data_IF_948644054675
#
_entry.id   IF_948644054675
#
_cell.length_a   1.000
_cell.length_b   1.000
_cell.length_c   1.000
_cell.angle_alpha   90.00
_cell.angle_beta   90.00
_cell.angle_gamma   90.00
#
_symmetry.space_group_name_H-M   'P 1'
#
loop_
_entity.id
_entity.type
_entity.pdbx_description
1 polymer ?
#
# COMPACT_ATOMS: atom_id res chain seq x y z
N UNK A 1 -24.89 62.79 -18.85
CA UNK A 1 -25.52 61.58 -18.74
C UNK A 1 -24.79 60.25 -18.87
N UNK A 2 -24.81 59.79 -17.59
CA UNK A 2 -23.58 58.46 -17.73
C UNK A 2 -24.24 57.30 -18.41
N UNK A 3 -23.66 56.90 -19.96
CA UNK A 3 -24.48 55.52 -20.28
C UNK A 3 -24.75 54.42 -18.89
N UNK A 4 -25.95 53.90 -18.85
CA UNK A 4 -26.07 52.85 -18.34
C UNK A 4 -25.18 51.57 -18.65
N UNK A 5 -24.72 50.91 -17.88
CA UNK A 5 -23.99 50.02 -18.01
C UNK A 5 -24.78 48.87 -18.72
N UNK A 6 -24.33 47.62 -19.11
CA UNK A 6 -25.64 46.65 -19.67
C UNK A 6 -25.64 45.59 -18.43
N UNK A 7 -26.47 44.78 -18.38
CA UNK A 7 -27.23 43.57 -17.63
C UNK A 7 -25.98 42.91 -17.01
N UNK A 8 -25.48 42.75 -15.82
CA UNK A 8 -24.22 41.83 -15.65
C UNK A 8 -23.08 42.03 -15.78
N UNK A 9 -22.66 43.31 -15.72
CA UNK A 9 -21.17 43.99 -15.99
C UNK A 9 -21.02 44.24 -14.42
N UNK A 10 -21.93 44.65 -13.52
CA UNK A 10 -21.78 44.70 -12.22
C UNK A 10 -21.64 45.79 -11.69
N UNK A 11 -21.55 46.47 -10.48
CA UNK A 11 -20.96 47.75 -10.01
C UNK A 11 -20.15 47.86 -9.05
N UNK A 12 -19.01 49.04 -9.03
CA UNK A 12 -18.13 49.34 -7.97
C UNK A 12 -18.09 50.34 -7.12
N UNK A 13 -18.37 50.15 -5.70
CA UNK A 13 -18.81 51.28 -4.91
C UNK A 13 -17.81 51.40 -4.09
N UNK A 14 -17.39 52.77 -3.37
CA UNK A 14 -16.47 52.90 -2.12
C UNK A 14 -17.31 52.53 -1.03
N UNK A 15 -17.16 52.22 0.00
CA UNK A 15 -17.87 52.10 1.48
C UNK A 15 -17.41 53.12 2.63
N UNK A 16 -18.32 53.01 3.17
CA UNK A 16 -17.85 54.00 4.39
C UNK A 16 -16.99 53.71 5.35
N UNK A 17 -16.53 52.73 5.48
CA UNK A 17 -15.56 52.07 5.77
C UNK A 17 -13.62 52.16 4.99
N UNK A 18 -14.20 52.67 3.97
CA UNK A 18 -13.06 53.07 2.86
C UNK A 18 -12.60 51.83 2.29
N UNK A 19 -13.05 50.51 2.24
CA UNK A 19 -13.20 49.51 1.40
C UNK A 19 -14.00 49.43 0.33
N UNK A 20 -13.99 49.11 -0.60
CA UNK A 20 -14.40 48.63 -1.73
C UNK A 20 -15.41 47.95 -1.92
N UNK A 21 -16.16 47.66 -2.81
CA UNK A 21 -17.47 46.85 -3.04
C UNK A 21 -17.61 46.43 -4.22
N UNK A 22 -17.61 45.43 -5.31
CA UNK A 22 -18.08 45.19 -6.55
C UNK A 22 -19.40 44.34 -6.33
N UNK A 23 -20.59 44.77 -6.64
CA UNK A 23 -22.08 43.74 -6.88
C UNK A 23 -21.67 42.91 -8.38
N UNK A 24 -22.15 42.03 -8.85
CA UNK A 24 -22.75 41.33 -9.42
C UNK A 24 -23.83 40.39 -9.32
N UNK A 25 -24.88 40.25 -10.43
CA UNK A 25 -25.86 39.03 -10.62
C UNK A 25 -25.09 38.10 -10.60
N UNK A 26 -25.25 36.56 -10.35
CA UNK A 26 -25.59 35.56 -10.30
C UNK A 26 -26.22 34.44 -10.39
N UNK A 27 -26.91 34.03 -11.03
CA UNK A 27 -28.13 32.82 -11.37
C UNK A 27 -28.86 33.68 -10.07
N UNK A 28 -29.50 34.93 -10.53
CA UNK A 28 -30.70 36.09 -9.56
C UNK A 28 -30.09 35.97 -8.52
N UNK A 29 -29.10 36.03 -7.75
CA UNK A 29 -28.58 36.42 -6.77
C UNK A 29 -27.95 37.40 -6.50
N UNK A 30 -28.02 38.64 -6.19
CA UNK A 30 -26.48 39.24 -5.78
C UNK A 30 -25.90 38.76 -5.22
N UNK A 31 -24.21 39.28 -5.53
CA UNK A 31 -23.11 38.71 -4.28
C UNK A 31 -22.41 40.19 -4.76
N UNK A 32 -21.53 39.97 -3.36
CA UNK A 32 -21.04 41.25 -3.18
C UNK A 32 -19.48 40.51 -3.30
N UNK A 33 -18.45 41.37 -3.95
CA UNK A 33 -17.09 41.25 -3.60
C UNK A 33 -16.55 42.65 -3.37
N UNK A 34 -15.31 41.84 -2.32
CA UNK A 34 -15.15 43.50 -1.23
C UNK A 34 -13.28 43.11 -1.54
N UNK A 35 -12.61 44.08 -1.11
CA UNK A 35 -11.48 44.55 -1.70
C UNK A 35 -10.75 46.07 -0.82
N UNK A 36 -9.54 46.06 -0.61
CA UNK A 36 -9.44 47.72 0.10
C UNK A 36 -8.85 48.37 -0.96
N UNK A 37 -8.78 47.91 -2.15
CA UNK A 37 -8.72 49.36 -3.45
C UNK A 37 -9.57 48.82 -4.55
N UNK A 38 -9.86 49.87 -5.59
CA UNK A 38 -10.87 49.87 -6.50
C UNK A 38 -10.10 49.10 -7.70
N UNK A 39 -9.00 48.93 -7.63
CA UNK A 39 -8.12 48.01 -8.58
C UNK A 39 -8.21 46.76 -8.08
N UNK A 40 -8.24 46.21 -6.84
CA UNK A 40 -8.58 44.75 -6.28
C UNK A 40 -9.53 44.49 -6.99
N UNK A 41 -10.68 45.09 -6.44
CA UNK A 41 -11.96 44.54 -6.44
C UNK A 41 -12.60 44.46 -7.98
N UNK A 42 -11.52 45.49 -8.84
CA UNK A 42 -12.10 45.16 -10.54
C UNK A 42 -11.28 43.81 -10.90
N UNK A 43 -10.44 44.05 -10.28
CA UNK A 43 -9.63 42.34 -10.53
C UNK A 43 -10.52 41.29 -10.79
N UNK A 44 -10.61 41.26 -8.96
CA UNK A 44 -11.83 40.20 -8.74
C UNK A 44 -13.01 39.86 -9.20
N UNK A 45 -13.54 41.15 -9.99
CA UNK A 45 -15.03 41.20 -10.44
C UNK A 45 -14.74 40.85 -11.74
N UNK A 46 -13.55 41.07 -12.72
CA UNK A 46 -12.89 40.70 -13.79
C UNK A 46 -12.78 39.21 -13.69
N UNK A 47 -12.31 38.24 -13.18
CA UNK A 47 -12.31 36.92 -12.70
C UNK A 47 -13.52 36.51 -12.49
N UNK A 48 -14.68 36.72 -11.90
CA UNK A 48 -15.44 36.23 -11.46
C UNK A 48 -16.48 36.30 -13.07
N UNK A 49 -16.12 37.52 -13.81
CA UNK A 49 -16.94 37.04 -15.02
C UNK A 49 -16.39 36.45 -16.30
N UNK A 50 -15.12 36.49 -15.82
CA UNK A 50 -14.47 35.02 -16.55
C UNK A 50 -15.04 33.95 -16.87
N UNK A 51 -15.14 33.23 -15.37
CA UNK A 51 -15.35 32.07 -14.81
C UNK A 51 -16.81 32.40 -14.86
N UNK A 52 -17.92 32.86 -15.03
CA UNK A 52 -19.22 32.97 -15.41
C UNK A 52 -19.13 32.54 -16.84
N UNK A 53 -18.37 33.30 -17.81
CA UNK A 53 -18.65 33.70 -18.95
C UNK A 53 -18.35 31.73 -19.81
N UNK A 54 -17.13 31.58 -19.07
CA UNK A 54 -16.59 30.12 -19.15
C UNK A 54 -17.41 28.88 -19.00
N UNK A 55 -18.17 28.96 -18.12
CA UNK A 55 -19.03 28.50 -17.18
C UNK A 55 -17.91 27.55 -15.72
N UNK A 56 -17.42 27.91 -15.39
CA UNK A 56 -16.29 27.81 -14.92
C UNK A 56 -16.80 28.41 -12.95
N UNK A 57 -17.26 29.03 -12.99
CA UNK A 57 -17.54 29.85 -11.76
C UNK A 57 -18.05 28.56 -10.75
N UNK A 58 -17.68 29.04 -9.66
CA UNK A 58 -17.96 28.32 -8.28
C UNK A 58 -18.37 28.97 -7.34
N UNK A 59 -19.68 28.89 -6.81
CA UNK A 59 -20.09 29.53 -5.34
C UNK A 59 -18.73 29.47 -4.25
N UNK A 60 -18.72 30.45 -3.81
CA UNK A 60 -17.78 30.37 -2.09
C UNK A 60 -18.01 29.42 -1.40
N UNK A 61 -17.46 28.74 -0.62
CA UNK A 61 -17.72 27.91 0.43
C UNK A 61 -16.93 27.99 1.61
N UNK A 62 -17.31 27.69 2.18
CA UNK A 62 -16.36 27.32 4.08
C UNK A 62 -15.98 26.22 3.63
N UNK A 63 -16.21 25.26 3.11
CA UNK A 63 -15.37 23.70 3.44
C UNK A 63 -14.05 23.69 3.78
N UNK A 64 -13.25 23.28 5.02
CA UNK A 64 -12.53 23.13 5.22
C UNK A 64 -11.90 22.25 4.59
N UNK A 65 -10.63 21.21 4.64
CA UNK A 65 -10.20 20.38 3.60
C UNK A 65 -10.11 19.27 4.92
N UNK A 66 -10.75 19.32 5.80
CA UNK A 66 -10.73 18.14 7.39
C UNK A 66 -11.97 17.82 6.77
N UNK A 67 -13.26 18.31 6.58
CA UNK A 67 -14.44 18.20 6.80
C UNK A 67 -15.29 17.21 5.29
N UNK A 68 -14.31 18.19 4.15
CA UNK A 68 -13.91 17.38 2.78
C UNK A 68 -13.35 16.29 2.87
N UNK A 69 -12.41 15.47 3.49
CA UNK A 69 -12.20 14.15 3.71
C UNK A 69 -12.37 13.43 4.80
N UNK A 70 -13.66 14.12 5.27
CA UNK A 70 -13.84 13.19 5.87
C UNK A 70 -15.03 12.43 5.15
N UNK A 71 -15.72 13.79 4.31
CA UNK A 71 -17.36 12.96 3.70
C UNK A 71 -16.43 12.43 2.22
N UNK A 72 -15.28 12.54 1.65
CA UNK A 72 -14.17 11.71 0.77
C UNK A 72 -14.26 10.17 1.29
N UNK A 73 -13.92 10.35 2.59
CA UNK A 73 -13.39 9.10 3.27
C UNK A 73 -15.13 7.93 3.31
N UNK A 74 -16.10 8.62 3.23
CA UNK A 74 -17.21 7.97 3.58
C UNK A 74 -17.90 7.43 2.43
N UNK A 75 -17.84 8.31 1.12
CA UNK A 75 -18.77 8.53 0.10
C UNK A 75 -18.01 7.80 -0.98
N UNK A 76 -16.73 7.90 -0.99
CA UNK A 76 -15.63 7.89 -1.82
C UNK A 76 -14.84 5.91 -2.11
N UNK A 77 -14.98 5.77 -0.77
CA UNK A 77 -13.90 4.75 -0.31
C UNK A 77 -14.96 3.13 -0.44
N UNK A 78 -16.48 3.57 -0.59
CA UNK A 78 -16.67 1.95 -0.70
C UNK A 78 -16.70 0.99 -1.33
N UNK A 79 -16.11 1.48 -2.38
CA UNK A 79 -16.17 0.32 -3.55
C UNK A 79 -14.37 0.25 -3.38
N UNK A 80 -13.31 1.00 -3.04
CA UNK A 80 -12.04 0.65 -2.25
C UNK A 80 -11.83 -0.74 -1.60
N UNK A 81 -10.87 -1.80 -2.22
CA UNK A 81 -10.59 -2.52 -1.24
C UNK A 81 -10.45 -2.04 0.01
N UNK A 82 -10.53 -2.83 0.88
CA UNK A 82 -10.60 -2.51 2.77
C UNK A 82 -9.22 -2.23 3.05
N UNK A 83 -8.31 -2.80 2.63
CA UNK A 83 -6.95 -2.72 3.36
C UNK A 83 -6.35 -1.15 2.51
N UNK A 84 -6.62 -0.89 1.59
CA UNK A 84 -6.51 0.55 0.88
C UNK A 84 -7.05 1.58 1.47
N UNK A 85 -8.69 1.40 1.64
CA UNK A 85 -9.36 2.60 2.15
C UNK A 85 -8.79 2.49 3.80
N UNK A 86 -7.98 1.62 4.82
CA UNK A 86 -7.26 1.77 5.69
C UNK A 86 -6.42 2.31 5.60
N UNK A 87 -5.89 2.21 4.72
CA UNK A 87 -4.28 3.29 4.58
C UNK A 87 -4.22 4.29 4.36
N UNK A 88 -5.79 4.87 3.30
CA UNK A 88 -6.21 5.67 3.06
C UNK A 88 -6.47 6.63 4.27
N UNK A 89 -7.12 6.08 5.25
CA UNK A 89 -7.95 7.04 6.13
C UNK A 89 -6.80 7.27 8.01
N UNK A 90 -5.76 6.01 7.45
CA UNK A 90 -4.51 6.36 8.50
C UNK A 90 -3.76 7.39 7.89
N UNK A 91 -3.56 7.52 6.80
CA UNK A 91 -2.82 8.28 5.99
C UNK A 91 -3.36 9.95 6.19
N UNK A 92 -4.97 9.99 6.17
CA UNK A 92 -5.28 11.24 6.65
C UNK A 92 -5.29 11.52 7.75
N UNK A 93 -5.73 10.69 8.93
CA UNK A 93 -5.53 11.35 10.14
C UNK A 93 -4.85 11.41 10.55
N UNK A 94 -2.77 10.54 10.67
CA UNK A 94 -2.24 10.57 10.80
C UNK A 94 -1.24 11.68 10.47
N UNK A 95 -1.50 12.16 8.92
CA UNK A 95 -0.68 13.50 8.43
C UNK A 95 -1.06 14.11 8.13
N UNK A 96 -2.32 13.87 7.38
CA UNK A 96 -3.01 15.43 6.39
C UNK A 96 -4.01 16.52 7.41
N UNK A 97 -4.95 15.79 8.00
CA UNK A 97 -5.81 16.72 9.32
C UNK A 97 -4.80 16.97 9.66
N UNK A 98 -3.89 17.08 10.63
CA UNK A 98 -3.16 17.58 11.73
C UNK A 98 -2.61 18.92 11.02
N UNK A 99 -1.87 18.59 9.94
CA UNK A 99 -1.07 19.78 9.18
C UNK A 99 -2.20 21.01 8.07
N UNK A 100 -3.03 20.77 7.76
CA UNK A 100 -3.87 21.04 6.42
C UNK A 100 -5.44 20.65 7.10
N UNK A 101 -5.69 20.31 8.30
CA UNK A 101 -7.01 20.24 8.26
C UNK A 101 -7.92 21.58 8.31
N UNK A 102 -7.66 22.53 9.26
CA UNK A 102 -8.51 23.93 9.17
C UNK A 102 -8.47 24.60 7.71
N UNK A 103 -7.65 24.25 6.77
CA UNK A 103 -7.40 25.25 5.59
C UNK A 103 -8.77 25.13 4.86
N UNK A 104 -9.65 26.23 4.50
CA UNK A 104 -10.55 26.11 3.23
C UNK A 104 -10.30 25.71 1.83
N UNK A 105 -10.91 24.58 1.45
CA UNK A 105 -10.21 24.16 0.37
C UNK A 105 -10.35 24.97 -0.92
N UNK A 106 -11.15 25.74 -0.73
CA UNK A 106 -10.79 27.36 -2.06
C UNK A 106 -9.47 27.90 -1.61
N UNK A 107 -8.74 28.19 -0.59
CA UNK A 107 -7.82 28.53 -0.24
C UNK A 107 -6.38 27.55 -0.52
N UNK A 108 -6.72 26.54 -0.01
CA UNK A 108 -5.80 25.46 -0.73
C UNK A 108 -4.52 25.97 -1.73
N UNK A 109 -3.48 26.25 -1.55
CA UNK A 109 -2.58 26.30 -2.12
C UNK A 109 -1.08 25.89 -2.75
N UNK A 110 -0.83 24.98 -3.65
CA UNK A 110 0.72 24.63 -4.21
C UNK A 110 1.61 24.72 -3.27
N UNK A 111 2.19 25.59 -2.84
CA UNK A 111 2.80 26.60 -1.70
C UNK A 111 2.97 25.75 -0.14
N UNK A 112 1.47 25.82 0.40
CA UNK A 112 1.07 25.26 0.98
C UNK A 112 1.15 24.12 1.55
N UNK A 113 0.75 23.02 0.25
CA UNK A 113 1.05 21.22 0.44
C UNK A 113 2.70 21.28 0.01
N UNK A 114 3.34 21.91 -0.56
CA UNK A 114 4.92 21.88 -1.01
C UNK A 114 5.39 22.06 0.51
N UNK A 115 5.16 23.11 1.51
CA UNK A 115 5.64 23.50 2.65
C UNK A 115 5.46 22.05 3.34
N UNK A 116 4.08 21.43 3.38
CA UNK A 116 3.41 19.95 3.85
C UNK A 116 4.38 19.28 3.95
N UNK A 117 4.88 18.56 2.60
CA UNK A 117 5.34 17.65 1.96
C UNK A 117 7.35 17.44 2.33
N UNK A 118 7.42 18.82 2.65
CA UNK A 118 8.28 19.62 2.91
C UNK A 118 9.09 18.98 4.44
N UNK A 119 7.66 19.29 5.38
CA UNK A 119 7.61 18.95 6.58
C UNK A 119 8.01 17.58 7.02
N UNK A 120 7.04 16.76 6.19
CA UNK A 120 7.05 15.11 6.11
C UNK A 120 7.99 14.61 6.43
N UNK A 121 9.00 14.99 5.18
CA UNK A 121 10.48 14.90 5.03
C UNK A 121 11.29 15.30 6.39
N UNK A 122 11.79 16.37 6.59
CA UNK A 122 12.45 17.21 7.07
C UNK A 122 11.94 17.05 8.84
N UNK A 123 11.03 16.89 9.17
CA UNK A 123 10.69 17.21 10.57
C UNK A 123 10.14 15.67 11.28
N UNK A 124 9.50 15.18 10.40
CA UNK A 124 8.61 13.58 10.64
C UNK A 124 9.57 12.41 10.10
N UNK A 125 10.85 13.01 9.36
CA UNK A 125 11.81 11.62 9.04
C UNK A 125 11.18 10.90 7.82
N UNK A 126 10.16 11.24 7.27
CA UNK A 126 9.06 10.05 6.65
C UNK A 126 10.30 9.47 5.42
N UNK A 127 10.11 8.27 4.49
CA UNK A 127 10.68 7.78 3.80
C UNK A 127 9.78 8.46 2.34
N UNK A 128 10.35 8.33 1.46
CA UNK A 128 9.99 9.49 -0.25
C UNK A 128 8.75 8.78 -0.46
N UNK A 129 8.52 6.96 -0.03
CA UNK A 129 7.75 6.55 -0.68
C UNK A 129 6.42 6.72 0.80
N UNK A 130 6.61 7.00 1.62
CA UNK A 130 5.64 7.82 2.47
C UNK A 130 4.75 8.46 2.08
N UNK A 131 5.83 9.66 1.85
CA UNK A 131 5.74 11.28 1.20
C UNK A 131 4.79 10.92 0.07
N UNK A 132 5.55 10.21 -0.81
CA UNK A 132 4.77 9.81 -2.11
C UNK A 132 2.78 8.92 -1.63
N UNK A 133 2.89 8.60 -0.99
CA UNK A 133 1.54 7.62 -1.11
C UNK A 133 0.52 9.08 -0.04
N UNK A 134 1.26 9.99 0.71
CA UNK A 134 0.52 10.96 1.35
C UNK A 134 0.39 12.18 0.14
N UNK A 135 1.45 12.28 -0.81
CA UNK A 135 0.22 12.75 -1.89
C UNK A 135 -0.48 12.47 -2.60
N UNK A 136 -0.05 11.21 -2.90
CA UNK A 136 -1.39 10.35 -3.50
C UNK A 136 -2.49 10.55 -3.26
N UNK A 137 -2.73 10.44 -1.76
CA UNK A 137 -3.89 10.31 -1.26
C UNK A 137 -4.60 11.97 -1.20
N UNK A 138 -3.96 12.93 -0.81
CA UNK A 138 -4.13 13.90 -1.02
C UNK A 138 -4.56 14.63 -2.13
N UNK A 139 -3.77 13.83 -3.32
CA UNK A 139 -3.80 14.57 -4.71
C UNK A 139 -5.35 13.96 -5.17
N UNK A 140 -6.07 12.49 -5.04
CA UNK A 140 -7.55 11.92 -5.12
C UNK A 140 -8.36 12.51 -4.48
N UNK A 141 -8.07 12.92 -3.71
CA UNK A 141 -9.25 13.52 -2.84
C UNK A 141 -9.57 14.81 -3.42
N UNK A 142 -8.54 15.47 -3.64
CA UNK A 142 -8.69 16.92 -4.73
C UNK A 142 -9.34 16.45 -5.80
N UNK A 143 -8.42 15.54 -6.62
CA UNK A 143 -9.64 15.27 -8.18
C UNK A 143 -10.61 15.53 -7.74
N UNK A 144 -11.46 14.66 -6.54
CA UNK A 144 -12.63 14.10 -6.29
C UNK A 144 -13.47 15.78 -6.20
N UNK A 145 -12.92 16.28 -5.33
CA UNK A 145 -13.05 17.69 -5.00
C UNK A 145 -13.33 18.76 -6.58
N UNK A 146 -12.55 18.75 -7.45
CA UNK A 146 -12.71 19.00 -8.58
C UNK A 146 -14.14 18.70 -9.69
N UNK A 147 -13.76 17.22 -9.41
CA UNK A 147 -15.18 16.66 -9.99
C UNK A 147 -16.62 16.89 -9.61
N UNK A 148 -16.54 16.91 -8.09
CA UNK A 148 -18.01 17.61 -7.34
C UNK A 148 -17.82 19.29 -7.21
N UNK A 149 -17.38 19.91 -8.50
CA UNK A 149 -17.36 21.09 -7.74
C UNK A 149 -16.93 22.15 -6.97
N UNK A 150 -16.23 21.63 -5.83
CA UNK A 150 -15.74 22.30 -4.44
C UNK A 150 -14.55 23.39 -4.99
N UNK A 151 -13.93 22.99 -6.17
CA UNK A 151 -12.51 23.69 -6.44
C UNK A 151 -12.43 23.59 -8.05
N UNK A 152 -11.85 24.04 -8.22
CA UNK A 152 -11.41 24.64 -10.05
C UNK A 152 -9.99 23.76 -10.48
N UNK A 153 -9.12 23.68 -9.60
CA UNK A 153 -7.67 23.10 -9.85
C UNK A 153 -7.17 22.13 -8.91
N UNK A 154 -6.79 21.11 -9.00
CA UNK A 154 -6.00 20.42 -8.12
C UNK A 154 -4.39 21.33 -7.76
N UNK A 155 -3.96 21.88 -6.18
CA UNK A 155 -3.01 22.43 -6.16
C UNK A 155 -2.11 21.37 -6.19
N UNK A 156 -2.10 19.94 -5.56
CA UNK A 156 -0.62 18.73 -5.78
C UNK A 156 -0.69 19.00 -6.89
N UNK A 157 -1.23 19.30 -8.05
CA UNK A 157 -0.34 19.05 -9.47
C UNK A 157 0.89 19.57 -9.45
N UNK A 158 0.88 20.99 -9.09
CA UNK A 158 1.98 21.45 -8.72
C UNK A 158 3.32 21.31 -7.71
N UNK A 159 2.64 20.71 -6.53
CA UNK A 159 3.51 20.49 -5.79
C UNK A 159 4.05 19.24 -5.93
N UNK A 160 5.66 19.16 -5.45
CA UNK A 160 6.95 17.99 -5.99
C UNK A 160 6.97 16.89 -4.28
N UNK A 161 7.13 16.21 -4.64
CA UNK A 161 7.71 15.15 -3.53
C UNK A 161 9.28 15.39 -3.72
N UNK A 162 9.66 16.03 -2.50
CA UNK A 162 11.27 16.43 -1.91
C UNK A 162 12.25 15.50 -2.57
N UNK A 163 13.41 15.51 -3.06
CA UNK A 163 14.35 14.39 -2.89
C UNK A 163 14.78 14.26 -2.44
N UNK A 164 15.13 12.82 -2.23
CA UNK A 164 15.76 12.19 -1.27
C UNK A 164 17.01 11.05 -2.13
N UNK A 165 18.31 11.53 -0.92
CA UNK A 165 19.57 11.18 -1.58
C UNK A 165 19.71 9.86 -1.27
N UNK A 166 19.09 9.34 -0.66
CA UNK A 166 19.22 7.93 0.62
C UNK A 166 18.81 6.75 -0.72
N UNK A 167 20.11 6.18 -1.09
CA UNK A 167 19.72 4.87 -2.19
C UNK A 167 18.52 4.02 -1.63
N UNK A 168 18.01 3.71 -2.82
CA UNK A 168 16.91 2.92 -2.07
C UNK A 168 17.03 1.47 -1.55
N UNK A 169 16.46 1.09 -0.43
CA UNK A 169 16.67 -0.40 0.62
C UNK A 169 16.78 -1.15 -0.41
N UNK A 170 17.64 -1.76 -0.44
CA UNK A 170 18.28 -2.72 -1.49
C UNK A 170 17.03 -3.96 -0.64
N UNK A 171 16.68 -4.94 -1.50
CA UNK A 171 16.41 -6.25 -0.77
C UNK A 171 17.48 -7.20 -0.26
N UNK A 172 17.36 -7.64 0.39
CA UNK A 172 18.40 -8.71 0.54
C UNK A 172 17.63 -10.25 1.05
N UNK A 173 17.59 -10.81 0.01
CA UNK A 173 17.61 -12.32 0.04
C UNK A 173 18.44 -12.93 0.46
N UNK A 174 18.48 -14.21 1.34
CA UNK A 174 19.50 -14.67 1.83
C UNK A 174 20.41 -16.01 0.71
N UNK A 175 21.46 -15.32 0.71
CA UNK A 175 22.44 -15.96 -0.05
C UNK A 175 22.45 -17.42 0.26
N UNK A 176 23.27 -18.30 -0.56
CA UNK A 176 23.48 -19.30 -0.85
C UNK A 176 24.09 -20.60 0.30
N UNK A 177 24.92 -19.44 0.87
CA UNK A 177 26.01 -19.88 2.17
C UNK A 177 24.92 -20.05 3.53
N UNK A 178 23.83 -18.27 3.52
CA UNK A 178 23.29 -18.02 4.75
C UNK A 178 22.41 -18.85 4.71
N UNK A 179 21.42 -20.08 3.71
CA UNK A 179 20.32 -21.14 4.10
C UNK A 179 20.82 -21.68 4.86
N UNK A 180 21.74 -22.85 5.33
CA UNK A 180 22.40 -23.81 6.18
C UNK A 180 22.33 -22.85 7.61
N UNK A 181 22.69 -21.85 7.88
CA UNK A 181 23.22 -20.78 8.75
C UNK A 181 21.57 -20.51 9.41
N UNK A 182 20.42 -20.11 8.29
CA UNK A 182 18.84 -19.64 8.81
C UNK A 182 18.28 -21.26 9.42
N UNK A 183 18.35 -22.50 8.46
CA UNK A 183 18.11 -23.46 8.95
C UNK A 183 18.61 -24.60 9.66
N UNK A 184 19.93 -23.98 10.54
CA UNK A 184 20.18 -24.25 11.97
C UNK A 184 19.36 -23.61 13.01
N UNK A 185 19.30 -22.07 12.69
CA UNK A 185 18.85 -21.09 13.85
C UNK A 185 17.51 -21.53 13.63
N UNK A 186 16.72 -21.96 13.04
CA UNK A 186 15.37 -22.21 13.53
C UNK A 186 15.10 -23.75 13.56
N UNK A 187 15.78 -24.70 13.90
CA UNK A 187 16.03 -25.70 14.66
C UNK A 187 15.44 -25.47 15.63
N UNK A 188 14.47 -26.72 16.34
CA UNK A 188 13.80 -26.78 17.67
C UNK A 188 13.07 -25.92 18.02
N UNK A 189 12.97 -24.68 17.18
CA UNK A 189 12.42 -23.77 17.65
C UNK A 189 10.73 -23.48 17.54
N UNK A 190 10.04 -22.84 18.10
CA UNK A 190 8.27 -23.21 17.93
C UNK A 190 7.83 -23.10 16.40
N UNK A 191 8.19 -21.88 15.80
CA UNK A 191 7.38 -21.58 14.55
C UNK A 191 9.30 -22.20 13.39
N UNK A 192 9.71 -23.35 13.81
CA UNK A 192 10.74 -23.53 12.44
C UNK A 192 10.03 -24.27 11.23
N UNK A 193 9.00 -25.09 11.57
CA UNK A 193 8.20 -25.47 10.60
C UNK A 193 7.38 -24.82 9.70
N UNK A 194 7.23 -23.41 9.91
CA UNK A 194 6.79 -22.21 9.61
C UNK A 194 7.50 -21.56 8.72
N UNK A 195 8.78 -21.37 9.19
CA UNK A 195 9.53 -20.67 8.79
C UNK A 195 10.45 -21.50 7.31
N UNK A 196 10.55 -22.41 7.61
CA UNK A 196 10.98 -23.96 6.88
C UNK A 196 10.01 -23.69 5.52
N UNK A 197 8.25 -23.78 5.56
CA UNK A 197 7.64 -23.93 5.03
C UNK A 197 7.75 -22.29 3.89
N UNK A 198 7.70 -21.19 4.27
CA UNK A 198 7.53 -19.91 4.37
C UNK A 198 9.45 -19.71 3.35
N UNK A 199 10.30 -20.18 3.49
CA UNK A 199 11.80 -20.43 2.68
C UNK A 199 11.59 -20.97 1.19
N UNK A 200 11.00 -22.23 1.80
CA UNK A 200 10.67 -23.09 0.43
C UNK A 200 9.43 -22.90 -0.67
N UNK A 201 8.86 -22.30 -0.12
CA UNK A 201 6.95 -22.02 -0.94
C UNK A 201 7.63 -21.13 -1.55
N UNK A 202 7.88 -19.77 -1.04
CA UNK A 202 8.04 -18.29 -0.68
C UNK A 202 5.81 -18.08 -1.13
N UNK A 203 5.62 -18.25 -0.60
CA UNK A 203 4.38 -18.15 0.24
C UNK A 203 4.48 -16.68 0.61
N UNK A 204 3.25 -15.54 0.43
CA UNK A 204 3.13 -14.63 1.28
C UNK A 204 2.53 -15.18 2.61
N UNK A 205 3.16 -14.33 3.31
CA UNK A 205 2.85 -14.08 5.22
C UNK A 205 1.56 -14.44 5.24
N UNK A 206 0.29 -13.27 4.53
CA UNK A 206 -0.75 -13.93 5.03
C UNK A 206 -1.55 -15.22 3.95
N UNK A 207 -0.93 -15.75 3.37
CA UNK A 207 -1.15 -16.94 2.98
C UNK A 207 -0.77 -17.90 3.64
N UNK A 208 0.60 -18.43 4.06
CA UNK A 208 1.14 -18.79 4.95
C UNK A 208 0.46 -19.09 6.46
N UNK A 209 0.36 -18.06 6.76
CA UNK A 209 -0.96 -17.75 8.71
C UNK A 209 -2.49 -17.92 8.28
N UNK A 210 -2.80 -17.91 7.03
CA UNK A 210 -4.01 -18.77 6.58
C UNK A 210 -4.03 -19.80 5.70
N UNK A 211 -3.01 -20.84 5.86
CA UNK A 211 -2.64 -21.55 5.12
C UNK A 211 -3.78 -22.76 6.14
N UNK A 212 -4.89 -23.59 5.50
CA UNK A 212 -5.91 -24.95 6.01
C UNK A 212 -5.25 -25.99 5.93
N UNK A 213 -5.83 -27.23 6.11
CA UNK A 213 -5.78 -28.64 5.58
C UNK A 213 -6.34 -28.88 4.20
N UNK A 214 -7.17 -28.20 4.19
CA UNK A 214 -8.30 -28.25 2.99
C UNK A 214 -7.11 -27.57 1.69
N UNK A 215 -6.31 -26.80 1.55
CA UNK A 215 -5.11 -26.41 0.52
C UNK A 215 -4.37 -27.39 0.16
N UNK A 216 -4.15 -28.33 1.21
CA UNK A 216 -2.85 -29.40 0.96
C UNK A 216 -3.39 -31.09 0.21
N UNK A 217 -3.09 -30.78 -1.02
CA UNK A 217 -3.56 -32.51 -1.70
C UNK A 217 -2.08 -33.37 -1.24
N UNK A 218 -1.85 -34.04 -0.17
CA UNK A 218 -1.12 -34.99 -0.22
C UNK A 218 -0.44 -36.12 -1.03
N UNK A 219 -1.83 -36.75 -1.87
CA UNK A 219 -1.50 -37.42 -2.44
C UNK A 219 -1.28 -36.85 -3.75
N UNK A 220 -1.62 -35.98 -4.63
CA UNK A 220 -1.00 -35.27 -5.54
C UNK A 220 0.01 -34.46 -5.69
N UNK A 221 0.77 -34.43 -4.26
CA UNK A 221 1.82 -33.16 -3.74
C UNK A 221 1.79 -31.97 -3.95
N UNK A 222 0.48 -31.28 -4.17
CA UNK A 222 0.03 -30.20 -4.47
C UNK A 222 -0.57 -29.22 -3.54
N UNK A 223 -0.35 -27.66 -3.42
CA UNK A 223 -0.70 -26.89 -1.94
C UNK A 223 -1.75 -25.87 -3.39
N UNK A 224 -2.95 -25.88 -2.91
CA UNK A 224 -3.72 -25.00 -3.89
C UNK A 224 -3.64 -23.45 -2.68
N UNK A 225 -3.52 -22.11 -3.55
CA UNK A 225 -3.59 -21.08 -2.82
C UNK A 225 -4.81 -20.18 -3.02
N UNK A 226 -6.06 -19.89 -2.37
CA UNK A 226 -7.42 -19.42 -2.81
C UNK A 226 -7.34 -18.52 -1.73
N UNK A 227 -7.30 -17.85 -0.86
CA UNK A 227 -7.61 -16.89 0.59
C UNK A 227 -6.55 -16.78 1.06
N UNK A 228 -6.38 -15.87 1.91
CA UNK A 228 -4.95 -15.30 2.87
C UNK A 228 -6.11 -15.14 4.08
N UNK A 229 -5.42 -14.76 5.18
CA UNK A 229 -5.87 -14.56 6.52
C UNK A 229 -5.09 -13.09 6.86
N UNK A 230 -5.89 -12.33 7.31
CA UNK A 230 -5.47 -10.76 7.87
C UNK A 230 -6.16 -10.31 8.82
N UNK A 231 -4.95 -9.43 9.20
CA UNK A 231 -5.81 -8.51 10.73
C UNK A 231 -6.78 -7.85 10.37
N UNK A 232 -8.41 -7.51 10.89
CA UNK A 232 -9.07 -6.74 10.78
C UNK A 232 -8.74 -5.65 12.17
N UNK A 233 -9.69 -4.49 11.56
CA UNK A 233 -9.30 -3.40 12.89
C UNK A 233 -10.74 -3.26 13.52
N UNK A 234 -11.68 -3.97 12.60
CA UNK A 234 -13.26 -4.01 13.74
C UNK A 234 -12.56 -4.24 15.11
N UNK A 235 -12.67 -5.71 15.29
CA UNK A 235 -11.88 -5.89 16.92
C UNK A 235 -10.56 -5.87 16.64
N UNK A 236 -9.87 -5.52 17.78
CA UNK A 236 -8.47 -5.58 18.41
C UNK A 236 -8.20 -7.43 18.43
N UNK A 237 -7.29 -7.67 17.65
CA UNK A 237 -7.01 -9.02 17.48
C UNK A 237 -7.23 -10.32 16.81
N UNK A 238 -8.60 -9.60 16.13
CA UNK A 238 -9.12 -10.35 15.21
C UNK A 238 -8.46 -10.58 13.67
N UNK A 239 -8.71 -11.68 12.85
CA UNK A 239 -8.17 -11.82 11.66
C UNK A 239 -9.31 -12.50 10.96
N UNK A 240 -9.24 -12.27 9.70
CA UNK A 240 -10.77 -12.58 8.74
C UNK A 240 -9.93 -13.19 7.03
N UNK A 241 -10.58 -13.77 6.63
CA UNK A 241 -9.97 -14.31 5.27
C UNK A 241 -10.19 -13.00 4.27
N UNK A 242 -9.69 -12.97 3.31
CA UNK A 242 -9.63 -12.03 2.47
C UNK A 242 -9.41 -13.11 1.24
N UNK A 243 -9.94 -12.51 -0.14
CA UNK A 243 -9.39 -12.65 -1.35
C UNK A 243 -8.12 -12.68 -1.67
N UNK A 244 -6.98 -13.32 -2.20
CA UNK A 244 -5.83 -12.56 -2.58
C UNK A 244 -5.32 -11.57 -3.03
N UNK A 245 -4.47 -11.04 -3.45
CA UNK A 245 -4.33 -9.81 -3.57
C UNK A 245 -4.44 -9.24 -4.99
N UNK A 246 -4.45 -10.53 -5.89
CA UNK A 246 -4.42 -10.20 -7.68
C UNK A 246 -5.89 -10.99 -7.71
N UNK A 247 -6.41 -11.54 -6.52
CA UNK A 247 -7.49 -12.21 -7.04
C UNK A 247 -7.45 -13.63 -8.20
N UNK A 248 -6.33 -14.18 -7.88
CA UNK A 248 -5.86 -15.10 -8.62
C UNK A 248 -5.26 -16.14 -7.74
N UNK A 249 -5.86 -17.52 -7.60
CA UNK A 249 -5.82 -18.30 -7.08
C UNK A 249 -4.74 -19.52 -7.85
N UNK A 250 -3.63 -20.17 -7.13
CA UNK A 250 -2.75 -20.75 -7.74
C UNK A 250 -2.17 -22.01 -7.05
N UNK A 251 -2.00 -23.57 -7.94
CA UNK A 251 -1.62 -24.56 -7.38
C UNK A 251 -0.26 -24.47 -7.91
N UNK A 252 0.38 -25.39 -7.09
CA UNK A 252 1.77 -25.36 -6.98
C UNK A 252 2.51 -27.29 -6.47
N UNK A 253 3.39 -27.79 -6.75
CA UNK A 253 3.57 -28.84 -5.93
C UNK A 253 5.04 -28.71 -5.74
N UNK A 254 5.30 -28.28 -3.73
CA UNK A 254 6.53 -27.98 -3.10
C UNK A 254 7.29 -28.88 -3.48
N UNK A 255 8.25 -28.84 -2.85
CA UNK A 255 9.59 -29.93 -2.48
C UNK A 255 8.74 -30.91 -1.49
N UNK A 256 9.18 -31.92 -1.52
CA UNK A 256 8.73 -33.66 -0.90
C UNK A 256 9.25 -33.34 0.63
N UNK A 257 10.10 -32.37 1.00
CA UNK A 257 10.55 -31.99 2.15
C UNK A 257 9.64 -30.92 3.00
N UNK A 258 9.06 -30.33 1.85
CA UNK A 258 7.53 -29.01 2.63
C UNK A 258 6.61 -30.03 3.42
N UNK A 259 6.41 -31.10 2.09
CA UNK A 259 4.87 -32.38 2.58
C UNK A 259 5.46 -32.85 3.55
N UNK A 260 6.88 -33.27 3.92
CA UNK A 260 6.91 -33.93 5.00
C UNK A 260 6.91 -33.32 6.15
N UNK A 261 7.39 -32.12 6.16
CA UNK A 261 7.11 -30.65 7.68
C UNK A 261 6.04 -30.71 7.70
N UNK A 262 5.15 -30.84 6.71
CA UNK A 262 3.26 -30.68 6.69
C UNK A 262 2.81 -31.39 7.55
N UNK A 263 2.97 -32.78 7.05
CA UNK A 263 2.83 -33.74 7.59
C UNK A 263 3.10 -33.56 9.56
N UNK A 264 4.60 -33.78 9.91
CA UNK A 264 4.72 -33.59 11.26
C UNK A 264 4.16 -32.32 12.24
N UNK A 265 3.58 -31.09 11.48
CA UNK A 265 2.65 -30.86 11.47
C UNK A 265 1.29 -30.72 12.07
N UNK A 266 0.99 -31.49 11.31
CA UNK A 266 -0.58 -32.39 11.26
C UNK A 266 -0.53 -33.28 12.58
N UNK A 267 0.58 -34.17 12.86
CA UNK A 267 0.84 -34.37 13.93
C UNK A 267 1.12 -33.76 15.52
N UNK A 268 2.18 -33.01 15.29
CA UNK A 268 2.17 -32.03 16.25
C UNK A 268 0.76 -31.11 17.17
N UNK A 269 -0.15 -30.77 15.57
CA UNK A 269 -1.71 -30.45 16.21
C UNK A 269 -2.59 -31.56 16.74
N UNK A 270 -2.34 -32.54 16.30
CA UNK A 270 -3.19 -33.74 17.49
C UNK A 270 -2.58 -33.76 18.68
N UNK A 271 -1.20 -33.74 18.94
CA UNK A 271 -0.76 -33.72 20.73
C UNK A 271 -1.45 -32.69 20.82
N UNK A 272 -1.30 -31.28 20.60
CA UNK A 272 -1.58 -29.98 21.42
C UNK A 272 -3.32 -30.04 21.33
N UNK A 273 -3.92 -30.69 20.44
CA UNK A 273 -5.32 -30.68 20.60
C UNK A 273 -5.64 -31.82 21.37
N UNK A 274 -5.29 -32.72 22.25
CA UNK A 274 -4.99 -33.99 22.68
C UNK A 274 -5.01 -33.30 24.07
N UNK A 275 -3.60 -32.89 24.46
CA UNK A 275 -3.08 -31.82 25.48
C UNK A 275 -4.24 -30.68 25.84
N UNK A 276 -4.63 -29.87 24.87
CA UNK A 276 -5.38 -28.65 24.97
C UNK A 276 -6.95 -28.93 25.60
N UNK A 277 -7.21 -29.74 25.45
CA UNK A 277 -8.85 -30.58 25.59
C UNK A 277 -9.66 -29.55 25.08
N UNK A 278 -10.47 -29.20 26.10
CA UNK A 278 -11.80 -28.46 25.58
C UNK A 278 -11.50 -26.75 25.34
N UNK A 279 -9.95 -26.53 25.74
CA UNK A 279 -9.05 -24.94 25.65
C UNK A 279 -9.11 -25.08 24.09
N UNK A 280 -8.47 -26.27 23.19
CA UNK A 280 -8.48 -25.98 21.53
C UNK A 280 -9.62 -25.50 20.90
N UNK A 281 -9.37 -24.66 19.74
CA UNK A 281 -9.63 -23.79 18.93
C UNK A 281 -9.20 -23.75 18.03
N UNK A 282 -9.82 -24.55 17.00
CA UNK A 282 -9.31 -24.55 15.19
C UNK A 282 -10.59 -24.02 14.36
N UNK A 283 -10.97 -23.50 14.50
CA UNK A 283 -13.02 -23.47 13.51
C UNK A 283 -12.84 -23.44 12.11
N UNK A 284 -11.66 -22.89 11.88
CA UNK A 284 -10.49 -22.50 10.10
C UNK A 284 -9.98 -23.88 9.63
N UNK A 285 -9.41 -24.98 10.52
CA UNK A 285 -8.66 -25.76 10.29
C UNK A 285 -7.40 -25.22 9.93
N UNK A 286 -6.89 -24.32 10.22
CA UNK A 286 -5.73 -23.47 10.09
C UNK A 286 -4.52 -24.65 10.20
N UNK A 287 -3.39 -24.68 9.73
CA UNK A 287 -2.17 -25.66 9.91
C UNK A 287 -1.32 -25.13 10.48
N UNK A 288 -0.97 -23.95 10.55
CA UNK A 288 -0.06 -23.21 11.91
C UNK A 288 -0.75 -22.30 12.54
N UNK A 289 -0.51 -23.08 14.02
CA UNK A 289 -1.69 -22.35 14.76
C UNK A 289 -0.95 -22.13 16.06
N UNK A 290 -1.58 -21.08 17.29
CA UNK A 290 -0.34 -21.67 18.43
C UNK A 290 -0.72 -23.00 19.31
N UNK A 291 -0.02 -22.77 20.20
CA UNK A 291 -0.63 -24.10 21.60
C UNK A 291 -2.38 -24.65 21.46
N UNK A 292 -3.21 -23.18 21.61
CA UNK A 292 -4.69 -23.51 21.54
C UNK A 292 -5.12 -23.46 20.76
N UNK A 293 -5.19 -24.07 19.47
CA UNK A 293 -5.25 -23.88 17.87
C UNK A 293 -5.81 -22.50 17.29
N UNK A 294 -5.47 -21.93 17.78
CA UNK A 294 -6.19 -20.21 17.47
C UNK A 294 -4.66 -19.88 16.08
N UNK A 295 -5.17 -19.04 15.39
CA UNK A 295 -4.28 -18.41 14.76
C UNK A 295 -3.23 -17.15 15.00
N UNK A 296 -1.33 -17.47 14.04
CA UNK A 296 -0.49 -17.23 14.60
C UNK A 296 -0.35 -15.31 14.37
N UNK A 297 -0.53 -15.27 15.42
CA UNK A 297 -0.69 -13.39 15.56
C UNK A 297 0.67 -12.83 14.84
N UNK A 298 0.59 -12.16 13.74
CA UNK A 298 1.69 -11.40 12.61
C UNK A 298 2.74 -10.74 13.92
N UNK A 299 2.18 -10.02 14.88
CA UNK A 299 3.01 -9.26 15.78
C UNK A 299 3.95 -10.09 16.21
N UNK A 300 3.97 -11.81 16.58
CA UNK A 300 4.44 -12.83 17.27
C UNK A 300 5.47 -13.21 16.45
N UNK A 301 4.87 -13.64 14.97
CA UNK A 301 5.74 -13.75 13.95
C UNK A 301 6.72 -13.28 13.69
N UNK A 302 6.89 -11.98 13.06
CA UNK A 302 7.72 -11.08 13.32
C UNK A 302 8.92 -10.53 14.40
N UNK A 303 8.12 -10.91 15.83
CA UNK A 303 8.91 -11.04 16.51
C UNK A 303 10.56 -11.94 16.75
N UNK A 304 10.01 -13.49 16.80
CA UNK A 304 10.25 -14.57 16.39
C UNK A 304 11.16 -14.40 15.39
N UNK A 305 10.65 -14.22 14.08
CA UNK A 305 11.85 -14.41 13.19
C UNK A 305 12.51 -13.23 13.41
N UNK A 306 12.78 -11.83 13.68
CA UNK A 306 13.89 -10.78 14.32
C UNK A 306 14.69 -11.33 14.91
N UNK A 307 14.68 -12.56 15.86
CA UNK A 307 15.51 -12.85 16.84
C UNK A 307 16.31 -13.99 16.42
N UNK A 308 15.64 -14.68 15.52
CA UNK A 308 16.11 -15.78 14.53
C UNK A 308 17.37 -15.20 13.61
N UNK A 309 17.11 -14.28 12.95
CA UNK A 309 18.11 -13.28 11.93
C UNK A 309 18.99 -12.63 12.29
N UNK A 310 18.38 -12.19 13.88
CA UNK A 310 19.66 -11.29 14.49
C UNK A 310 20.57 -12.19 14.81
N UNK A 311 19.93 -13.59 15.09
CA UNK A 311 21.32 -14.28 15.96
C UNK A 311 22.22 -15.16 14.91
N UNK A 312 21.85 -14.54 13.62
CA UNK A 312 22.63 -15.04 12.33
C UNK A 312 23.39 -13.94 11.92
N UNK A 313 23.25 -13.11 12.28
CA UNK A 313 23.75 -11.88 11.91
C UNK A 313 23.09 -11.22 10.67
N UNK A 314 22.12 -10.77 10.20
CA UNK A 314 21.07 -10.53 9.73
C UNK A 314 20.00 -9.57 10.12
N UNK A 315 20.28 -8.65 10.95
CA UNK A 315 19.27 -7.84 11.69
C UNK A 315 18.06 -7.35 10.61
N UNK A 316 18.67 -6.62 9.55
CA UNK A 316 17.95 -6.07 8.97
C UNK A 316 16.85 -6.45 7.70
N UNK A 317 16.84 -8.11 8.04
CA UNK A 317 15.94 -9.12 7.58
C UNK A 317 14.73 -8.93 7.85
N UNK A 318 13.80 -8.88 6.57
CA UNK A 318 12.33 -8.96 6.68
C UNK A 318 11.52 -10.31 6.71
N UNK A 319 10.51 -10.97 7.47
CA UNK A 319 10.12 -11.95 6.78
C UNK A 319 9.98 -12.47 5.19
N UNK A 320 9.38 -11.38 4.83
CA UNK A 320 9.32 -10.92 3.48
C UNK A 320 10.37 -11.44 2.55
N UNK A 321 11.31 -11.57 2.54
CA UNK A 321 12.55 -11.18 2.27
C UNK A 321 12.95 -12.95 2.20
N UNK A 322 12.09 -14.04 2.85
CA UNK A 322 12.45 -15.20 2.80
C UNK A 322 11.69 -15.73 1.18
N UNK A 323 10.34 -15.09 1.07
CA UNK A 323 9.91 -15.09 -0.46
C UNK A 323 10.81 -14.59 -1.59
N UNK A 324 11.75 -13.21 -1.32
CA UNK A 324 12.74 -13.70 -2.18
C UNK A 324 13.51 -14.20 -2.18
N UNK A 325 14.40 -14.82 -0.96
CA UNK A 325 14.66 -16.16 -1.16
C UNK A 325 14.41 -17.02 -1.84
N UNK A 326 13.24 -17.95 -1.64
CA UNK A 326 12.80 -18.67 -2.72
C UNK A 326 12.91 -18.25 -4.03
N UNK A 327 12.64 -17.19 -4.68
CA UNK A 327 12.96 -16.63 -6.02
C UNK A 327 13.98 -16.87 -6.42
N UNK A 328 15.12 -16.41 -5.80
CA UNK A 328 16.57 -16.58 -5.73
C UNK A 328 16.98 -17.62 -6.33
N UNK A 329 16.74 -18.44 -4.73
CA UNK A 329 17.23 -19.99 -4.69
C UNK A 329 16.92 -21.01 -5.90
N UNK A 330 15.32 -20.65 -6.19
CA UNK A 330 14.52 -21.20 -7.40
C UNK A 330 14.91 -21.21 -8.88
N UNK A 331 15.81 -19.79 -9.22
CA UNK A 331 16.07 -19.13 -10.48
C UNK A 331 17.27 -19.55 -10.35
N UNK A 332 18.32 -19.85 -9.30
CA UNK A 332 20.12 -19.94 -9.11
C UNK A 332 19.55 -21.61 -9.84
N UNK A 333 19.24 -22.27 -9.07
CA UNK A 333 19.31 -23.87 -9.27
C UNK A 333 17.89 -24.40 -10.72
N UNK A 334 18.00 -23.20 -11.52
CA UNK A 334 17.13 -23.64 -12.86
C UNK A 334 15.99 -23.78 -13.23
N UNK A 335 15.13 -23.27 -11.97
CA UNK A 335 13.95 -23.04 -12.40
C UNK A 335 13.45 -21.97 -13.12
N UNK A 336 12.51 -22.27 -14.48
CA UNK A 336 12.21 -21.57 -15.42
C UNK A 336 11.57 -19.92 -14.22
N UNK A 337 11.91 -19.25 -14.38
CA UNK A 337 11.13 -17.77 -14.77
C UNK A 337 9.86 -17.65 -14.60
N UNK A 338 8.79 -18.84 -15.83
CA UNK A 338 7.17 -18.20 -15.63
C UNK A 338 7.00 -19.27 -14.15
N UNK A 339 7.94 -20.83 -14.19
CA UNK A 339 7.50 -21.53 -12.88
C UNK A 339 7.40 -20.71 -11.61
N UNK A 340 8.32 -19.97 -11.42
CA UNK A 340 9.09 -19.12 -10.32
C UNK A 340 7.38 -17.87 -10.27
N UNK A 341 7.41 -17.60 -11.15
CA UNK A 341 6.36 -16.33 -11.16
C UNK A 341 4.76 -17.26 -10.90
N UNK A 342 4.87 -18.08 -11.42
CA UNK A 342 3.53 -18.83 -11.11
C UNK A 342 3.35 -18.98 -9.75
N UNK A 343 4.41 -19.72 -9.46
CA UNK A 343 4.32 -20.36 -7.84
C UNK A 343 4.32 -19.07 -6.47
N UNK A 344 4.90 -17.98 -7.07
CA UNK A 344 5.01 -16.69 -6.51
C UNK A 344 3.20 -15.93 -6.04
N UNK A 345 2.93 -16.23 -7.57
CA UNK A 345 1.38 -15.61 -7.89
C UNK A 345 1.95 -14.04 -7.92
N UNK A 346 2.91 -13.43 -8.85
CA UNK A 346 3.04 -12.67 -9.47
C UNK A 346 1.68 -12.53 -10.72
N UNK A 347 1.79 -10.95 -10.52
CA UNK A 347 0.47 -10.35 -11.63
C UNK A 347 1.08 -10.60 -13.22
N UNK A 348 2.32 -10.59 -13.48
CA UNK A 348 3.31 -10.94 -14.89
C UNK A 348 4.93 -11.41 -14.40
N UNK A 349 5.42 -12.39 -15.61
CA UNK A 349 6.73 -12.89 -15.34
C UNK A 349 7.62 -11.51 -15.78
N UNK A 350 7.38 -10.45 -16.00
CA UNK A 350 8.01 -9.30 -16.40
C UNK A 350 8.46 -8.93 -14.86
N UNK A 351 7.56 -8.85 -13.96
CA UNK A 351 7.62 -8.31 -12.89
C UNK A 351 8.79 -9.12 -11.53
N UNK A 352 9.01 -10.79 -12.00
CA UNK A 352 9.40 -11.31 -11.61
C UNK A 352 11.07 -11.16 -12.05
N UNK A 353 11.15 -10.90 -13.66
CA UNK A 353 12.43 -10.51 -14.43
C UNK A 353 13.06 -8.97 -13.81
N UNK A 354 12.48 -8.42 -13.70
CA UNK A 354 13.01 -6.94 -13.23
C UNK A 354 13.35 -7.03 -11.52
N UNK A 355 12.60 -8.13 -10.77
CA UNK A 355 13.52 -7.99 -9.55
C UNK A 355 14.35 -8.56 -9.47
N UNK A 356 14.28 -10.07 -10.29
CA UNK A 356 15.29 -10.80 -10.27
C UNK A 356 16.54 -11.23 -11.59
N UNK A 357 16.00 -10.09 -12.28
CA UNK A 357 16.91 -10.07 -13.32
C UNK A 357 18.96 -10.25 -13.46
N UNK A 358 19.60 -9.96 -11.97
CA UNK A 358 20.81 -10.23 -11.81
C UNK A 358 20.98 -11.43 -12.09
N UNK A 359 20.00 -12.45 -11.48
CA UNK A 359 20.18 -14.14 -11.50
C UNK A 359 20.12 -14.45 -13.09
N UNK A 360 19.17 -13.98 -13.51
CA UNK A 360 18.77 -14.59 -15.11
C UNK A 360 20.13 -14.04 -15.73
N UNK A 361 21.05 -13.19 -15.52
CA UNK A 361 22.32 -13.04 -16.11
C UNK A 361 23.91 -13.86 -16.19
N UNK A 362 23.47 -14.44 -15.21
CA UNK A 362 24.90 -15.00 -14.34
C UNK A 362 24.01 -16.85 -14.91
N UNK A 363 22.53 -17.01 -15.08
CA UNK A 363 21.74 -18.24 -15.59
C UNK A 363 22.30 -18.20 -17.60
N UNK A 364 22.56 -17.06 -17.91
CA UNK A 364 22.75 -16.92 -19.12
C UNK A 364 24.20 -16.91 -19.64
N UNK A 365 24.74 -17.00 -18.62
CA UNK A 365 26.46 -17.43 -18.68
C UNK A 365 26.66 -19.15 -18.48
N UNK A 366 25.73 -19.55 -17.67
CA UNK A 366 25.62 -21.05 -17.42
C UNK A 366 24.83 -21.93 -18.86
N UNK A 367 23.73 -20.96 -19.46
CA UNK A 367 23.57 -21.71 -20.74
C UNK A 367 24.21 -21.66 -21.39
N UNK A 368 25.11 -21.13 -21.88
CA UNK A 368 26.61 -21.00 -22.79
C UNK A 368 27.38 -22.64 -22.50
N UNK A 369 27.99 -22.27 -21.34
CA UNK A 369 28.81 -23.57 -20.68
C UNK A 369 27.81 -24.69 -20.63
N UNK A 370 26.26 -25.19 -20.77
CA UNK A 370 25.82 -26.05 -20.74
C UNK A 370 25.91 -26.39 -22.58
N UNK A 371 25.47 -25.44 -23.26
CA UNK A 371 25.30 -25.81 -24.80
C UNK A 371 26.88 -26.12 -25.43
N UNK A 372 27.89 -25.31 -24.47
CA UNK A 372 29.09 -25.67 -25.13
C UNK A 372 29.46 -26.98 -24.74
N UNK A 373 28.85 -27.90 -23.55
CA UNK A 373 28.98 -29.57 -23.14
C UNK A 373 28.51 -30.57 -23.71
N UNK A 374 27.34 -30.08 -24.17
CA UNK A 374 26.44 -30.30 -25.40
C UNK A 374 26.95 -30.68 -26.63
N UNK A 375 27.29 -30.01 -27.35
CA UNK A 375 28.25 -29.39 -27.98
C UNK A 375 29.61 -30.89 -28.42
N UNK A 376 30.12 -30.72 -27.29
CA UNK A 376 31.50 -31.44 -27.21
C UNK A 376 31.46 -32.89 -26.75
N UNK A 377 29.58 -33.06 -26.33
CA UNK A 377 29.23 -34.22 -26.54
C UNK A 377 28.55 -35.07 -27.93
N UNK A 378 28.58 -34.41 -29.01
CA UNK A 378 28.39 -35.04 -29.94
C UNK A 378 29.28 -35.87 -30.81
#
# INVERSE_FOLDING_TARGET
>A
MGKRRANGEGSIRKRDDGSWEARILINGKSRSIYGRTQSDVRKKLTEVRNDLDNDEYLEPNDTTLKEWLELWQDEYLEDVKQSTADRYKSCIRIHIIPALGETRLMDLRASTIQKFLNQCKKVDGLSEKSVKNIRLVLHKALNQAIEDEQIKKNPCDRAKVPSYDDPPKEMRPLKDHEVPMFLQAIKGHQFESLFFVALFTGMRESELIGLTWDCIDFQHCTIHIYRQLRKTREKKGSYVFTSLKNKQARTFSPPQNVLDVLKKVKIRQAELRLKAGSSWSNPDDLVFTNDLGKHVATFTLYKYFKEVVTQIGLPEMRFHDLRHGYATLALQNGVDVKTVSNNLGHSTTAFTMDKYGHVTETMMKDSADKMQRFIESL
#
